data_IF_307530421066
#
_entry.id   IF_307530421066
#
_cell.length_a   1.000
_cell.length_b   1.000
_cell.length_c   1.000
_cell.angle_alpha   90.00
_cell.angle_beta   90.00
_cell.angle_gamma   90.00
#
_symmetry.space_group_name_H-M   'P 1'
#
loop_
_entity.id
_entity.type
_entity.pdbx_description
1 polymer ?
#
# COMPACT_ATOMS: atom_id res chain seq x y z
N UNK A 1 1.59 -18.19 3.53
CA UNK A 1 3.16 -17.75 2.24
C UNK A 1 3.99 -19.12 2.32
N UNK A 2 3.39 -20.25 2.18
CA UNK A 2 3.16 -22.01 2.43
C UNK A 2 2.82 -22.25 0.96
N UNK A 3 3.69 -22.82 0.05
CA UNK A 3 3.71 -23.52 -1.06
C UNK A 3 3.47 -22.35 -1.85
N UNK A 4 3.79 -20.98 -1.84
CA UNK A 4 3.74 -19.64 -2.46
C UNK A 4 4.78 -20.18 -3.87
N UNK A 5 5.67 -20.65 -3.87
CA UNK A 5 6.85 -21.04 -4.61
C UNK A 5 6.88 -21.88 -5.68
N UNK A 6 6.07 -22.52 -5.14
CA UNK A 6 5.50 -23.28 -6.31
C UNK A 6 4.45 -23.29 -6.91
N UNK A 7 3.24 -22.50 -5.93
CA UNK A 7 2.36 -21.63 -7.06
C UNK A 7 2.81 -20.46 -7.78
N UNK A 8 4.09 -19.85 -7.42
CA UNK A 8 4.23 -18.54 -8.31
C UNK A 8 4.97 -19.34 -9.04
N UNK A 9 6.07 -20.23 -9.53
CA UNK A 9 6.06 -21.23 -10.57
C UNK A 9 5.20 -21.83 -11.29
N UNK A 10 4.13 -21.96 -11.07
CA UNK A 10 3.33 -22.61 -12.04
C UNK A 10 2.30 -21.59 -12.96
N UNK A 11 1.87 -20.34 -11.69
CA UNK A 11 1.50 -19.70 -12.38
C UNK A 11 2.46 -18.87 -13.32
N UNK A 12 3.76 -18.37 -13.54
CA UNK A 12 4.52 -18.20 -14.49
C UNK A 12 4.37 -19.03 -15.76
N UNK A 13 4.60 -20.16 -15.51
CA UNK A 13 4.62 -21.20 -16.61
C UNK A 13 2.89 -20.90 -17.43
N UNK A 14 1.88 -21.18 -16.73
CA UNK A 14 0.67 -20.43 -17.24
C UNK A 14 0.15 -18.77 -17.62
N UNK A 15 1.36 -18.16 -17.81
CA UNK A 15 1.47 -17.00 -18.34
C UNK A 15 1.14 -15.68 -17.34
N UNK A 16 1.31 -15.73 -16.10
CA UNK A 16 1.08 -14.52 -15.53
C UNK A 16 2.37 -14.19 -14.92
N UNK A 17 2.69 -12.65 -14.77
CA UNK A 17 3.66 -12.03 -15.32
C UNK A 17 3.90 -10.95 -13.75
N UNK A 18 2.88 -10.59 -13.00
CA UNK A 18 2.51 -10.12 -11.68
C UNK A 18 1.81 -10.68 -10.96
N UNK A 19 1.79 -10.97 -9.26
CA UNK A 19 1.15 -10.80 -8.40
C UNK A 19 0.78 -9.84 -8.16
N UNK A 20 -0.58 -10.30 -6.70
CA UNK A 20 -0.70 -9.13 -5.71
C UNK A 20 -0.87 -9.81 -4.13
N UNK A 21 -0.42 -9.21 -3.33
CA UNK A 21 -0.73 -9.49 -2.01
C UNK A 21 -0.77 -8.63 -0.87
N UNK A 22 -2.30 -8.88 -0.30
CA UNK A 22 -2.89 -7.81 0.13
C UNK A 22 -2.78 -8.12 1.72
N UNK A 23 -2.12 -6.78 2.26
CA UNK A 23 -2.61 -6.66 4.34
C UNK A 23 -3.63 -5.83 4.25
N UNK A 24 -3.98 -5.73 5.43
CA UNK A 24 -5.31 -4.72 6.03
C UNK A 24 -4.80 -4.43 7.45
N UNK A 25 -4.45 -3.06 7.81
CA UNK A 25 -4.74 -2.35 8.82
C UNK A 25 -5.22 -1.37 9.01
N UNK A 26 -6.24 -0.93 10.15
CA UNK A 26 -7.06 -0.52 10.60
C UNK A 26 -6.91 0.80 11.68
N UNK A 27 -7.19 2.36 11.49
CA UNK A 27 -7.33 2.78 12.14
C UNK A 27 -8.24 2.77 13.50
N UNK A 28 -7.98 3.01 14.55
CA UNK A 28 -8.23 3.25 15.53
C UNK A 28 -7.82 4.29 16.47
N UNK A 29 -8.20 4.12 18.01
CA UNK A 29 -7.46 5.62 19.17
C UNK A 29 -6.58 4.25 19.50
N UNK A 30 -5.78 2.72 19.19
CA UNK A 30 -4.54 2.14 19.76
C UNK A 30 -3.87 1.31 18.54
N UNK A 31 -5.19 1.33 17.17
CA UNK A 31 -4.65 0.89 16.00
C UNK A 31 -4.10 1.29 14.89
N UNK A 32 -3.79 1.21 14.26
CA UNK A 32 -2.44 -0.30 13.61
C UNK A 32 -1.01 -0.08 15.25
N UNK A 33 -1.79 -0.96 15.37
CA UNK A 33 -0.25 -1.18 17.13
C UNK A 33 0.96 -1.14 16.06
N UNK A 34 2.23 -1.29 16.96
CA UNK A 34 3.30 -1.75 16.33
C UNK A 34 3.56 -3.49 15.63
N UNK A 35 3.44 -4.03 16.41
CA UNK A 35 3.10 -5.22 16.27
C UNK A 35 1.81 -5.83 15.05
N UNK A 36 1.08 -5.18 14.57
CA UNK A 36 0.22 -5.17 13.02
C UNK A 36 1.25 -4.55 12.20
N UNK A 37 1.72 -3.25 12.42
CA UNK A 37 2.54 -2.97 11.16
C UNK A 37 3.57 -3.77 10.78
N UNK A 38 4.82 -4.10 11.95
CA UNK A 38 5.50 -5.12 11.71
C UNK A 38 5.57 -6.23 11.19
N UNK A 39 4.40 -7.15 11.58
CA UNK A 39 4.17 -8.38 11.00
C UNK A 39 3.65 -8.40 9.52
N UNK A 40 2.61 -7.23 8.92
CA UNK A 40 2.11 -7.13 7.80
C UNK A 40 3.20 -6.67 6.85
N UNK A 41 4.34 -5.64 7.37
CA UNK A 41 5.64 -5.57 6.24
C UNK A 41 6.25 -6.32 6.38
N UNK A 42 6.53 -7.18 7.04
CA UNK A 42 7.48 -8.62 7.19
C UNK A 42 6.98 -9.55 6.10
N UNK A 43 5.75 -9.57 6.42
CA UNK A 43 4.80 -10.67 5.58
C UNK A 43 4.72 -10.20 3.73
N UNK A 44 4.50 -8.88 3.87
CA UNK A 44 4.59 -8.38 2.44
C UNK A 44 6.23 -8.69 1.93
N UNK A 45 7.07 -8.61 2.70
CA UNK A 45 8.48 -8.70 2.06
C UNK A 45 9.18 -9.78 1.26
N UNK A 46 8.33 -10.99 2.47
CA UNK A 46 8.70 -12.55 2.10
C UNK A 46 7.58 -12.83 0.61
N UNK A 47 6.83 -12.30 0.90
CA UNK A 47 5.64 -12.50 -0.63
C UNK A 47 6.62 -12.12 -1.54
N UNK A 48 7.16 -10.62 -1.68
CA UNK A 48 7.50 -10.00 -2.57
C UNK A 48 8.89 -10.61 -3.13
N UNK A 49 10.01 -11.01 -2.30
CA UNK A 49 11.49 -11.99 -2.44
C UNK A 49 10.63 -13.31 -3.01
N UNK A 50 9.64 -14.31 -2.67
CA UNK A 50 9.40 -15.48 -3.39
C UNK A 50 8.89 -15.09 -4.79
N UNK A 51 8.05 -14.11 -4.96
CA UNK A 51 7.93 -13.44 -5.96
C UNK A 51 8.64 -13.22 -6.98
N UNK A 52 9.88 -12.47 -7.03
CA UNK A 52 10.70 -12.01 -7.68
C UNK A 52 12.10 -13.20 -7.82
N UNK A 53 12.05 -14.31 -6.98
CA UNK A 53 12.90 -15.48 -7.62
C UNK A 53 11.87 -16.55 -8.09
N UNK A 54 10.85 -16.45 -8.93
CA UNK A 54 10.01 -17.41 -9.52
C UNK A 54 9.59 -16.06 -10.79
N UNK A 55 10.33 -15.09 -10.88
CA UNK A 55 10.00 -13.75 -12.21
C UNK A 55 8.66 -13.50 -12.33
N UNK A 56 7.56 -13.20 -10.86
CA UNK A 56 7.15 -12.58 -11.04
C UNK A 56 7.45 -11.04 -10.89
N UNK A 57 6.75 -9.80 -10.81
CA UNK A 57 6.37 -8.78 -10.23
C UNK A 57 5.48 -8.51 -8.81
N UNK A 58 5.84 -8.21 -7.70
CA UNK A 58 4.92 -8.55 -6.47
C UNK A 58 4.27 -6.83 -6.73
N UNK A 59 3.17 -6.96 -6.60
CA UNK A 59 2.24 -5.77 -6.55
C UNK A 59 1.90 -5.92 -4.64
N UNK A 60 2.33 -4.88 -4.23
CA UNK A 60 2.67 -5.13 -2.12
C UNK A 60 1.64 -3.80 -1.93
N UNK A 61 0.35 -4.50 -1.20
CA UNK A 61 -0.97 -3.82 -1.32
C UNK A 61 -1.06 -3.66 0.38
N UNK A 62 -0.27 -2.75 1.15
CA UNK A 62 -0.61 -2.20 2.56
C UNK A 62 -1.66 -1.33 2.43
N UNK A 63 -2.95 -2.41 2.46
CA UNK A 63 -4.05 -0.92 2.37
C UNK A 63 -4.27 -1.28 4.25
N UNK A 64 -4.51 0.96 4.28
CA UNK A 64 -5.05 1.11 5.49
C UNK A 64 -6.89 1.54 5.45
N UNK A 65 -7.80 0.83 5.78
CA UNK A 65 -8.96 0.96 5.74
C UNK A 65 -9.26 2.31 6.37
N UNK A 66 -10.32 2.85 5.26
CA UNK A 66 -11.03 4.20 5.92
C UNK A 66 -12.19 4.23 6.76
N UNK A 67 -12.43 2.79 7.29
CA UNK A 67 -13.53 2.74 8.50
C UNK A 67 -12.76 4.03 10.10
N UNK A 68 -13.81 4.61 9.84
CA UNK A 68 -13.59 5.05 11.52
C UNK A 68 -13.95 6.70 10.83
N UNK A 69 -13.73 7.68 12.32
CA UNK A 69 -14.11 9.30 12.15
C UNK A 69 -12.77 9.68 12.06
N UNK A 70 -11.88 9.28 12.30
CA UNK A 70 -10.54 9.96 11.96
C UNK A 70 -10.27 10.89 10.50
N UNK A 71 -9.90 11.69 11.37
CA UNK A 71 -9.42 13.20 10.48
C UNK A 71 -8.14 12.59 8.95
N UNK A 72 -7.84 13.39 8.10
CA UNK A 72 -7.03 13.44 7.10
C UNK A 72 -5.64 12.95 7.74
N UNK A 73 -5.26 14.10 8.24
CA UNK A 73 -4.24 14.09 9.36
C UNK A 73 -3.91 13.11 10.10
N UNK A 74 -4.80 11.98 10.66
CA UNK A 74 -4.20 10.48 11.42
C UNK A 74 -4.52 9.78 10.60
N UNK A 75 -4.80 9.76 8.90
CA UNK A 75 -4.19 9.03 7.67
C UNK A 75 -3.27 9.25 7.61
N UNK A 76 -3.12 10.19 7.47
CA UNK A 76 -1.39 10.54 6.65
C UNK A 76 -0.18 10.18 7.11
N UNK A 77 -0.27 10.47 8.73
CA UNK A 77 0.24 9.85 10.27
C UNK A 77 0.51 8.30 9.73
N UNK A 78 -0.76 7.93 9.97
CA UNK A 78 -0.66 6.16 9.60
C UNK A 78 0.25 5.54 8.39
N UNK A 79 -0.16 6.23 7.62
CA UNK A 79 0.31 5.73 6.27
C UNK A 79 1.66 5.91 5.99
N UNK A 80 2.20 7.39 6.33
CA UNK A 80 3.23 7.22 6.22
C UNK A 80 4.31 6.43 7.41
N UNK A 81 3.66 6.01 8.29
CA UNK A 81 4.29 4.87 9.66
C UNK A 81 4.55 3.50 8.84
N UNK A 82 3.48 3.55 8.16
CA UNK A 82 3.09 1.78 7.63
C UNK A 82 4.08 1.60 6.75
N UNK A 83 4.21 2.65 5.56
CA UNK A 83 5.12 2.89 4.13
C UNK A 83 6.63 2.77 4.94
N UNK A 84 6.78 3.52 5.45
CA UNK A 84 8.35 3.50 6.17
C UNK A 84 8.60 2.24 6.63
N UNK A 85 7.56 1.42 7.29
CA UNK A 85 8.09 -0.07 7.86
C UNK A 85 7.85 -1.20 6.73
N UNK A 86 7.04 -0.96 6.03
CA UNK A 86 6.83 -1.52 4.59
C UNK A 86 8.79 -1.09 3.80
N UNK A 87 8.68 -0.21 3.28
CA UNK A 87 10.41 -0.03 2.94
C UNK A 87 10.96 -0.22 3.73
N UNK A 88 11.36 -0.20 4.41
CA UNK A 88 12.15 -1.46 5.70
C UNK A 88 12.28 -2.40 5.29
N UNK A 89 11.71 -3.28 5.84
CA UNK A 89 11.03 -4.64 5.72
C UNK A 89 11.67 -5.21 4.29
N UNK A 90 10.81 -4.53 2.93
CA UNK A 90 11.25 -5.00 1.77
C UNK A 90 12.97 -5.05 1.33
N UNK A 91 13.56 -4.07 1.56
CA UNK A 91 15.16 -3.70 2.03
C UNK A 91 16.10 -4.84 2.73
N UNK A 92 15.39 -5.20 4.14
CA UNK A 92 15.93 -6.24 4.89
C UNK A 92 15.73 -7.51 4.15
N UNK A 93 14.68 -7.51 3.23
CA UNK A 93 14.89 -9.35 2.77
C UNK A 93 14.94 -9.22 1.22
N UNK A 94 15.96 -7.94 0.77
CA UNK A 94 16.81 -7.70 -0.27
C UNK A 94 16.07 -7.79 -1.79
N UNK A 95 15.03 -7.36 -1.48
CA UNK A 95 13.65 -6.96 -2.66
C UNK A 95 14.42 -5.84 -3.96
N UNK A 96 14.04 -5.99 -4.65
CA UNK A 96 14.55 -5.73 -6.34
C UNK A 96 13.27 -4.80 -6.02
N UNK A 97 13.41 -3.25 -5.79
CA UNK A 97 12.39 -2.16 -5.54
C UNK A 97 12.15 -1.96 -7.34
N UNK A 98 12.81 -1.80 -7.78
CA UNK A 98 12.30 -1.42 -9.57
C UNK A 98 11.86 -2.65 -10.16
N UNK A 99 11.71 -3.59 -9.90
CA UNK A 99 11.01 -4.52 -9.99
C UNK A 99 9.63 -4.69 -9.35
N UNK A 100 8.89 -3.90 -9.09
CA UNK A 100 7.87 -3.82 -7.68
C UNK A 100 6.50 -2.74 -8.06
N UNK A 101 5.44 -2.77 -7.48
CA UNK A 101 4.53 -1.93 -7.63
C UNK A 101 3.90 -1.83 -6.15
N UNK A 102 4.01 -0.11 -5.93
CA UNK A 102 2.84 -0.04 -4.51
C UNK A 102 1.73 -0.08 -4.95
N UNK A 103 0.72 -0.73 -4.32
CA UNK A 103 -0.58 -0.63 -4.31
C UNK A 103 -1.63 0.24 -2.90
N UNK A 104 -0.79 1.34 -2.35
CA UNK A 104 -1.90 1.90 -1.08
C UNK A 104 -2.85 2.49 -1.47
N UNK A 105 -3.78 2.70 -0.47
CA UNK A 105 -4.87 3.71 -0.06
C UNK A 105 -4.45 4.50 -0.27
N UNK A 106 -5.27 5.85 -0.77
CA UNK A 106 -5.16 7.46 -1.35
C UNK A 106 -5.04 7.72 0.48
N UNK A 107 -4.67 8.93 0.60
CA UNK A 107 -4.57 9.63 2.21
C UNK A 107 -6.00 10.02 2.39
N UNK A 108 -6.91 9.74 2.91
CA UNK A 108 -8.25 10.42 2.94
C UNK A 108 -8.80 10.14 4.59
N UNK A 109 -9.43 11.24 4.66
CA UNK A 109 -10.49 11.40 5.90
C UNK A 109 -10.98 9.71 6.14
N UNK A 110 -11.42 9.71 7.53
CA UNK A 110 -12.03 8.25 7.32
C UNK A 110 -14.13 8.28 7.23
N UNK A 111 -14.87 7.47 7.03
CA UNK A 111 -16.08 7.51 6.23
C UNK A 111 -16.76 8.21 7.59
N UNK A 112 -16.71 8.07 8.41
CA UNK A 112 -17.61 9.30 9.29
C UNK A 112 -16.81 10.42 9.97
N UNK A 113 -15.82 11.02 9.54
CA UNK A 113 -15.34 12.01 9.95
C UNK A 113 -16.12 13.38 8.80
N UNK A 114 -16.63 13.67 10.34
CA UNK A 114 -17.42 14.83 9.77
C UNK A 114 -16.86 16.27 9.11
N UNK A 115 -15.46 16.38 8.91
CA UNK A 115 -14.83 17.55 8.16
C UNK A 115 -14.35 16.86 6.80
N UNK A 116 -15.54 17.56 5.35
CA UNK A 116 -15.01 17.41 4.22
C UNK A 116 -13.63 18.35 3.97
N UNK A 117 -13.20 17.24 2.82
CA UNK A 117 -11.70 17.68 2.27
C UNK A 117 -11.94 17.72 0.90
N UNK A 118 -11.53 18.44 0.37
CA UNK A 118 -11.32 18.44 -1.45
C UNK A 118 -10.28 18.10 -1.87
N UNK A 119 -10.53 17.43 -3.38
CA UNK A 119 -9.56 16.38 -4.23
C UNK A 119 -8.20 16.87 -3.69
N UNK A 120 -8.27 18.40 -3.88
CA UNK A 120 -6.44 18.94 -3.72
C UNK A 120 -6.23 18.68 -2.03
N UNK A 121 -6.85 18.02 -1.27
CA UNK A 121 -6.50 18.46 0.02
C UNK A 121 -5.92 16.88 0.07
N UNK A 122 -6.56 16.37 -0.30
CA UNK A 122 -6.22 14.31 -0.50
C UNK A 122 -5.32 14.08 -1.01
N UNK A 123 -5.01 14.85 -2.66
CA UNK A 123 -3.69 15.12 -3.57
C UNK A 123 -2.43 15.64 -2.92
N UNK A 124 -2.51 16.49 -2.14
CA UNK A 124 -1.37 17.01 -1.31
C UNK A 124 -0.95 15.91 -0.46
N UNK A 125 -1.84 15.23 0.72
CA UNK A 125 -1.76 14.75 1.47
C UNK A 125 -1.37 12.69 1.31
N UNK A 126 -1.72 12.63 0.11
CA UNK A 126 -1.02 11.64 -0.04
C UNK A 126 0.31 11.90 -0.99
N UNK A 127 0.04 12.56 -2.43
CA UNK A 127 1.69 12.73 -2.63
C UNK A 127 2.94 13.18 -1.57
N UNK A 128 2.39 13.89 -0.66
CA UNK A 128 3.33 14.50 0.22
C UNK A 128 3.81 13.02 1.11
N UNK A 129 2.59 12.30 1.57
CA UNK A 129 3.19 10.88 2.25
C UNK A 129 4.17 9.48 0.99
N UNK A 130 3.99 9.68 0.43
CA UNK A 130 4.22 9.21 -0.98
C UNK A 130 5.99 9.76 -0.56
N UNK A 131 6.28 10.93 -0.89
CA UNK A 131 7.33 11.51 -0.95
C UNK A 131 8.39 11.70 -0.32
N UNK A 132 7.66 11.17 1.23
CA UNK A 132 8.46 11.13 2.44
C UNK A 132 8.83 9.41 2.44
N UNK A 133 8.41 8.70 1.79
CA UNK A 133 8.72 7.19 2.34
C UNK A 133 8.81 6.67 1.06
N UNK A 134 8.40 6.87 -0.06
CA UNK A 134 8.32 5.57 -1.41
C UNK A 134 9.69 5.85 -1.97
N UNK A 135 11.05 5.13 -1.81
CA UNK A 135 12.14 5.14 -3.01
C UNK A 135 12.09 5.00 -4.33
N UNK A 136 12.47 6.34 -4.75
CA UNK A 136 12.17 6.89 -6.27
C UNK A 136 13.16 5.50 -6.68
N UNK A 137 13.21 4.75 -6.51
CA UNK A 137 13.56 3.34 -7.61
C UNK A 137 12.18 2.37 -7.67
N UNK A 138 11.51 2.88 -6.95
CA UNK A 138 9.87 1.71 -6.95
C UNK A 138 9.07 2.33 -8.68
N UNK A 139 8.90 2.06 -9.54
CA UNK A 139 8.55 2.05 -11.16
C UNK A 139 7.26 2.98 -10.62
N UNK A 140 6.26 2.13 -9.77
CA UNK A 140 4.73 2.54 -10.11
C UNK A 140 3.85 2.76 -8.79
N UNK A 141 3.18 3.33 -8.78
CA UNK A 141 2.07 3.77 -7.77
C UNK A 141 0.59 3.20 -8.17
N UNK A 142 -0.04 2.18 -7.69
CA UNK A 142 -1.21 1.81 -8.32
C UNK A 142 -2.23 2.13 -7.68
N UNK A 143 -2.95 2.64 -6.47
CA UNK A 143 -3.71 3.35 -5.79
C UNK A 143 -5.16 2.28 -5.80
N UNK A 144 -5.68 1.48 -4.65
CA UNK A 144 -6.89 1.73 -4.23
C UNK A 144 -7.90 2.05 -4.34
N UNK A 145 -9.10 2.40 -4.63
CA UNK A 145 -10.28 3.26 -5.12
C UNK A 145 -10.69 2.40 -3.43
N UNK A 146 -10.49 1.52 -2.76
CA UNK A 146 -11.45 1.15 -1.50
C UNK A 146 -12.83 1.43 -1.19
N UNK A 147 -13.41 2.48 -0.71
CA UNK A 147 -14.97 2.58 -0.72
C UNK A 147 -15.23 3.59 -1.69
N UNK A 148 -14.52 4.74 -1.99
CA UNK A 148 -15.09 5.68 -3.11
C UNK A 148 -15.74 5.51 -4.19
N UNK A 149 -16.65 6.19 -4.46
CA UNK A 149 -17.11 5.78 -6.16
C UNK A 149 -16.39 5.68 -6.95
N UNK A 150 -16.61 5.41 -8.48
CA UNK A 150 -15.79 5.93 -9.52
C UNK A 150 -15.80 6.91 -9.97
N UNK A 151 -16.48 8.12 -9.78
CA UNK A 151 -16.10 9.59 -10.10
C UNK A 151 -15.18 10.00 -8.87
N UNK A 152 -15.36 9.83 -7.60
CA UNK A 152 -14.25 10.13 -6.74
C UNK A 152 -12.93 9.79 -7.08
N UNK A 153 -12.67 8.30 -6.91
CA UNK A 153 -11.36 8.03 -7.25
C UNK A 153 -10.47 8.73 -8.14
N UNK A 154 -11.61 8.66 -9.54
CA UNK A 154 -11.23 9.24 -10.74
C UNK A 154 -10.71 10.87 -10.31
N UNK A 155 -11.72 11.68 -9.84
CA UNK A 155 -11.36 12.82 -9.51
C UNK A 155 -9.94 13.20 -8.66
N UNK A 156 -9.31 12.19 -7.08
CA UNK A 156 -8.11 12.43 -6.54
C UNK A 156 -7.53 11.70 -7.20
N UNK A 157 -7.06 10.92 -8.20
CA UNK A 157 -6.25 10.72 -8.62
C UNK A 157 -5.72 11.70 -9.89
N UNK A 158 -6.34 12.49 -10.79
CA UNK A 158 -6.69 13.36 -11.44
C UNK A 158 -6.15 14.74 -10.54
N UNK A 159 -6.12 14.68 -9.49
CA UNK A 159 -5.76 15.58 -8.46
C UNK A 159 -4.29 15.31 -7.98
N UNK A 160 -4.10 14.38 -8.03
CA UNK A 160 -2.72 14.18 -7.89
C UNK A 160 -1.48 14.02 -9.04
N UNK A 161 -2.16 14.66 -10.08
CA UNK A 161 -0.99 14.42 -11.55
C UNK A 161 -1.57 15.77 -11.75
#
# INVERSE_FOLDING_TARGET
>A
LDGLAERCAQYKKDGADFAKWRAVLKITSTTPSQLAIQENANTLARYASICQQHGLVPIVEPEILPDGDHDLQRCQYVTEKVLAAVYKALNDHHVYLEGTLLKPNMVTAGHACPKKYTPQDVAVATVTTLLRTVPAAVPGICFLSGGQSEEEASVNLNAMN
#
